data_IF_037292188857
#
_entry.id   IF_037292188857
#
_cell.length_a   1.000
_cell.length_b   1.000
_cell.length_c   1.000
_cell.angle_alpha   90.00
_cell.angle_beta   90.00
_cell.angle_gamma   90.00
#
_symmetry.space_group_name_H-M   'P 1'
#
loop_
_entity.id
_entity.type
_entity.pdbx_description
1 polymer ?
#
# COMPACT_ATOMS: atom_id res chain seq x y z
N UNK A 1 -6.76 5.63 0.98
CA UNK A 1 -5.29 5.35 0.69
C UNK A 1 -4.35 5.54 1.96
N UNK A 2 -4.31 6.87 2.30
CA UNK A 2 -3.11 7.38 2.97
C UNK A 2 -3.68 7.30 4.64
N UNK A 3 -5.06 7.16 4.77
CA UNK A 3 -4.91 6.84 6.22
C UNK A 3 -4.90 5.83 6.28
N UNK A 4 -4.92 4.62 5.38
CA UNK A 4 -4.66 3.15 5.42
C UNK A 4 -3.19 2.69 5.31
N UNK A 5 -2.38 3.71 5.11
CA UNK A 5 -0.82 3.57 4.76
C UNK A 5 -0.45 3.92 6.70
N UNK A 6 -1.27 5.05 7.10
CA UNK A 6 -1.31 5.06 8.25
C UNK A 6 -1.56 4.66 9.84
N UNK A 7 -2.72 3.69 9.33
CA UNK A 7 -3.28 2.85 10.47
C UNK A 7 -2.34 1.75 9.98
N UNK A 8 -1.46 1.05 8.72
CA UNK A 8 -1.10 0.07 8.87
C UNK A 8 0.36 0.21 9.85
N UNK A 9 0.51 1.72 9.18
CA UNK A 9 2.38 2.03 10.15
C UNK A 9 1.72 1.98 11.59
N UNK A 10 0.75 2.46 12.27
CA UNK A 10 0.22 2.56 13.79
C UNK A 10 0.26 1.42 14.14
N UNK A 11 -0.04 0.13 13.63
CA UNK A 11 -0.61 -1.35 13.75
C UNK A 11 0.34 -2.51 14.02
N UNK A 12 1.65 -1.94 13.19
CA UNK A 12 2.50 -2.91 13.00
C UNK A 12 3.94 -2.97 13.37
N UNK A 13 4.07 -0.86 13.60
CA UNK A 13 5.40 -0.94 13.54
C UNK A 13 6.44 -0.54 12.61
N UNK A 14 7.03 0.15 12.43
CA UNK A 14 7.56 0.63 11.75
C UNK A 14 8.99 -0.20 11.49
N UNK A 15 9.68 -0.30 12.38
CA UNK A 15 10.16 -1.23 12.34
C UNK A 15 10.09 -2.82 11.53
N UNK A 16 8.68 -3.25 11.84
CA UNK A 16 8.17 -4.56 11.09
C UNK A 16 7.63 -4.10 9.91
N UNK A 17 7.27 -3.55 9.61
CA UNK A 17 7.09 -2.46 8.00
C UNK A 17 8.86 -2.95 7.53
N UNK A 18 9.56 -2.15 7.57
CA UNK A 18 11.37 -2.57 7.38
C UNK A 18 11.34 -3.57 7.33
N UNK A 19 10.82 -4.66 8.22
CA UNK A 19 11.11 -6.16 7.77
C UNK A 19 11.13 -6.60 6.53
N UNK A 20 9.74 -6.27 5.69
CA UNK A 20 9.36 -6.52 4.46
C UNK A 20 9.87 -5.60 3.32
N UNK A 21 11.36 -5.64 3.16
CA UNK A 21 12.00 -4.47 2.32
C UNK A 21 12.24 -5.31 1.37
N UNK A 22 11.97 -6.63 0.67
CA UNK A 22 12.17 -6.96 -0.12
C UNK A 22 10.39 -7.51 -0.67
N UNK A 23 10.20 -7.59 -1.69
CA UNK A 23 9.01 -8.40 -2.45
C UNK A 23 9.24 -9.40 -2.37
N UNK A 24 8.03 -10.41 -3.18
CA UNK A 24 7.96 -11.44 -3.46
C UNK A 24 8.31 -11.33 -4.95
N UNK A 25 9.44 -12.87 -5.14
CA UNK A 25 10.21 -12.61 -6.54
C UNK A 25 8.98 -12.69 -7.55
N UNK A 26 8.69 -12.53 -8.86
CA UNK A 26 8.25 -12.96 -10.10
C UNK A 26 8.76 -14.76 -10.11
N UNK A 27 9.46 -15.28 -9.90
CA UNK A 27 10.27 -16.25 -10.00
C UNK A 27 9.19 -17.84 -8.95
N UNK A 28 9.07 -16.87 -8.13
CA UNK A 28 8.18 -17.36 -6.80
C UNK A 28 6.99 -17.57 -6.59
N UNK A 29 6.27 -16.75 -7.60
CA UNK A 29 5.24 -17.04 -7.71
C UNK A 29 4.57 -16.73 -9.23
N UNK A 30 5.43 -17.47 -10.28
CA UNK A 30 5.16 -18.00 -11.54
C UNK A 30 4.51 -19.30 -11.49
N UNK A 31 3.18 -19.19 -12.43
CA UNK A 31 2.47 -20.37 -12.56
C UNK A 31 2.27 -20.52 -14.01
N UNK A 32 2.74 -21.26 -14.82
CA UNK A 32 2.78 -22.05 -15.99
C UNK A 32 1.64 -22.79 -16.02
N UNK A 33 1.39 -23.17 -17.59
CA UNK A 33 -0.01 -23.79 -17.72
C UNK A 33 0.48 -25.08 -18.04
N UNK A 34 1.54 -25.94 -17.48
CA UNK A 34 1.63 -27.05 -17.79
C UNK A 34 1.96 -27.94 -16.09
N UNK A 35 2.24 -26.49 -15.21
CA UNK A 35 2.08 -27.42 -13.85
C UNK A 35 0.64 -27.64 -13.42
N UNK A 36 0.36 -28.64 -12.13
CA UNK A 36 -1.14 -29.27 -12.16
C UNK A 36 -1.46 -27.92 -11.48
N UNK A 37 -2.72 -27.45 -11.36
CA UNK A 37 -3.98 -25.96 -10.81
C UNK A 37 -3.57 -26.05 -9.71
N UNK A 38 -3.99 -27.22 -8.55
CA UNK A 38 -3.45 -27.56 -7.56
C UNK A 38 -2.90 -27.45 -6.76
N UNK A 39 -1.66 -27.96 -7.20
CA UNK A 39 -0.46 -28.25 -6.96
C UNK A 39 0.47 -26.52 -7.42
N UNK A 40 0.07 -25.82 -7.94
CA UNK A 40 0.47 -24.32 -8.32
C UNK A 40 0.07 -23.47 -7.19
N UNK A 41 -1.32 -23.52 -7.42
CA UNK A 41 -2.09 -22.97 -5.63
C UNK A 41 -1.22 -23.11 -4.70
N UNK A 42 -1.44 -24.13 -3.88
CA UNK A 42 -0.72 -24.68 -2.85
C UNK A 42 0.70 -24.04 -2.65
N UNK A 43 1.90 -24.12 -4.08
CA UNK A 43 3.16 -23.89 -3.75
C UNK A 43 3.26 -22.17 -3.62
N UNK A 44 2.11 -21.43 -4.22
CA UNK A 44 2.36 -19.63 -4.66
C UNK A 44 1.32 -19.41 -2.99
N UNK A 45 0.78 -20.10 -2.88
CA UNK A 45 0.13 -19.71 -1.12
C UNK A 45 1.38 -19.82 0.06
N UNK A 46 1.91 -21.03 0.18
CA UNK A 46 3.17 -21.24 0.83
C UNK A 46 4.27 -20.34 0.56
N UNK A 47 4.34 -19.50 -0.77
CA UNK A 47 5.52 -18.51 -0.82
C UNK A 47 4.71 -17.25 0.19
N UNK A 48 3.43 -16.81 -0.21
CA UNK A 48 2.78 -16.05 0.41
C UNK A 48 3.09 -16.52 2.20
N UNK A 49 2.89 -17.41 3.06
CA UNK A 49 2.29 -17.95 4.18
C UNK A 49 4.21 -17.28 4.59
N UNK A 50 5.14 -17.96 3.92
CA UNK A 50 6.24 -17.69 3.96
C UNK A 50 7.07 -16.43 4.20
N UNK A 51 6.54 -15.77 3.32
CA UNK A 51 6.59 -14.48 3.43
C UNK A 51 6.63 -13.16 4.19
N UNK A 52 4.99 -13.61 4.36
CA UNK A 52 4.62 -13.07 5.49
C UNK A 52 5.35 -13.41 7.53
N UNK A 53 6.05 -14.44 7.28
CA UNK A 53 6.22 -15.14 8.60
C UNK A 53 4.97 -15.35 8.98
N UNK A 54 4.32 -16.15 8.63
CA UNK A 54 3.26 -17.02 9.05
C UNK A 54 3.79 -17.98 9.76
N UNK A 55 2.94 -18.97 10.94
CA UNK A 55 2.97 -20.39 11.27
C UNK A 55 3.47 -20.98 9.92
N UNK A 56 4.48 -22.15 9.92
CA UNK A 56 4.54 -22.76 8.51
C UNK A 56 3.07 -24.02 9.21
N UNK A 57 2.25 -24.24 7.74
CA UNK A 57 1.26 -25.35 7.72
C UNK A 57 0.98 -25.88 6.32
N UNK A 58 0.31 -27.24 6.65
CA UNK A 58 0.18 -27.56 5.08
C UNK A 58 -0.94 -26.72 4.18
N UNK A 59 -0.75 -26.10 3.20
CA UNK A 59 -2.09 -25.56 2.28
C UNK A 59 -2.83 -26.87 1.64
N UNK A 60 -4.26 -26.56 1.39
CA UNK A 60 -5.05 -27.54 0.73
C UNK A 60 -5.99 -26.89 -0.29
N UNK A 61 -5.81 -27.26 -1.56
CA UNK A 61 -6.94 -26.03 -2.25
C UNK A 61 -8.29 -26.90 -2.26
N UNK A 62 -9.21 -26.20 -2.83
CA UNK A 62 -10.20 -26.61 -3.32
C UNK A 62 -10.97 -25.60 -4.09
N UNK A 63 -11.81 -25.66 -5.05
CA UNK A 63 -12.22 -25.33 -6.25
C UNK A 63 -13.80 -25.36 -6.21
N UNK A 64 -14.69 -23.90 -6.07
CA UNK A 64 -15.90 -24.42 -5.79
C UNK A 64 -16.48 -23.29 -6.84
N UNK A 65 -18.27 -23.93 -7.17
CA UNK A 65 -19.14 -23.15 -8.27
C UNK A 65 -19.61 -22.04 -7.60
N UNK A 66 -20.34 -22.69 -6.15
CA UNK A 66 -20.84 -21.37 -5.16
C UNK A 66 -20.17 -20.42 -4.12
N UNK A 67 -19.22 -19.50 -5.29
CA UNK A 67 -18.91 -18.70 -3.71
C UNK A 67 -19.32 -17.40 -4.28
N UNK A 68 -19.34 -16.54 -3.26
CA UNK A 68 -19.52 -15.11 -4.21
C UNK A 68 -18.27 -14.34 -4.22
N UNK A 69 -17.24 -14.91 -3.37
CA UNK A 69 -16.27 -14.15 -3.26
C UNK A 69 -15.35 -14.39 -4.43
N UNK A 70 -14.13 -14.38 -4.67
CA UNK A 70 -12.79 -14.76 -5.70
C UNK A 70 -11.85 -15.87 -5.24
N UNK A 71 -11.98 -15.90 -3.87
CA UNK A 71 -11.09 -16.92 -2.91
C UNK A 71 -11.07 -16.83 -1.44
N UNK A 72 -10.87 -17.62 -0.26
CA UNK A 72 -11.26 -17.65 0.81
C UNK A 72 -10.04 -18.23 1.77
N UNK A 73 -9.07 -18.07 2.43
CA UNK A 73 -8.03 -18.30 3.56
C UNK A 73 -8.60 -18.26 4.72
N UNK A 74 -8.66 -19.76 5.20
CA UNK A 74 -8.92 -19.76 6.50
C UNK A 74 -7.41 -20.85 7.15
N UNK A 75 -7.25 -20.78 8.09
CA UNK A 75 -6.02 -21.09 9.08
C UNK A 75 -7.02 -21.62 10.42
N UNK A 76 -6.38 -23.46 10.57
CA UNK A 76 -7.12 -23.82 11.67
C UNK A 76 -5.72 -23.08 13.02
N UNK A 77 -6.63 -22.66 14.03
CA UNK A 77 -6.27 -21.65 15.10
C UNK A 77 -5.17 -22.97 15.91
N UNK A 78 -4.80 -24.04 15.46
CA UNK A 78 -3.58 -24.71 16.40
C UNK A 78 -2.45 -24.37 15.66
N UNK A 79 -1.47 -24.15 16.29
CA UNK A 79 0.07 -24.22 15.87
C UNK A 79 0.39 -25.31 14.74
N UNK A 80 0.49 -25.24 13.34
CA UNK A 80 1.01 -26.01 12.52
C UNK A 80 -0.33 -26.26 11.68
N UNK A 81 -1.53 -25.24 12.01
CA UNK A 81 -2.93 -25.84 11.16
C UNK A 81 -2.74 -25.59 10.03
N UNK A 82 -4.12 -26.01 9.26
CA UNK A 82 -3.46 -26.59 7.78
C UNK A 82 -4.64 -24.86 7.45
N UNK A 83 -4.50 -24.98 6.76
CA UNK A 83 -3.98 -23.39 5.53
C UNK A 83 -5.21 -24.32 4.38
N UNK A 84 -6.93 -23.63 4.25
CA UNK A 84 -7.81 -23.95 3.69
C UNK A 84 -7.85 -22.88 2.18
N UNK A 85 -7.57 -23.13 1.18
CA UNK A 85 -7.70 -22.23 0.24
C UNK A 85 -8.93 -22.63 -0.45
N UNK A 86 -10.14 -22.11 -0.53
CA UNK A 86 -11.41 -21.98 -1.30
C UNK A 86 -11.13 -21.32 -2.46
N UNK A 87 -11.02 -21.67 -3.76
CA UNK A 87 -10.84 -20.66 -4.83
C UNK A 87 -12.15 -21.05 -5.61
N UNK A 88 -12.66 -19.76 -6.14
CA UNK A 88 -13.85 -20.06 -7.28
C UNK A 88 -13.64 -20.69 -8.59
N UNK A 89 -13.89 -21.48 -9.39
CA UNK A 89 -13.44 -22.35 -10.63
C UNK A 89 -12.99 -21.64 -11.76
N UNK A 90 -13.62 -20.61 -11.92
CA UNK A 90 -13.17 -19.28 -12.61
C UNK A 90 -11.87 -19.06 -12.60
N UNK A 91 -11.14 -19.50 -11.71
CA UNK A 91 -9.48 -18.99 -11.73
C UNK A 91 -8.99 -20.43 -12.82
N UNK A 92 -9.98 -21.65 -12.81
CA UNK A 92 -9.25 -22.93 -14.02
C UNK A 92 -8.55 -22.53 -14.97
N UNK A 93 -8.77 -20.99 -15.67
CA UNK A 93 -8.12 -20.81 -16.67
C UNK A 93 -7.47 -19.47 -16.72
N UNK A 94 -7.37 -18.55 -15.60
CA UNK A 94 -6.96 -17.76 -15.17
C UNK A 94 -5.88 -17.51 -14.20
N UNK A 95 -4.55 -18.79 -14.39
CA UNK A 95 -3.53 -18.84 -13.48
C UNK A 95 -2.85 -17.88 -13.14
N UNK A 96 -2.91 -16.32 -14.00
CA UNK A 96 -1.92 -15.17 -14.06
C UNK A 96 -2.61 -14.62 -12.54
N UNK A 97 -3.87 -14.25 -12.44
CA UNK A 97 -4.22 -13.83 -11.55
C UNK A 97 -4.66 -14.46 -9.97
N UNK A 98 -4.47 -15.83 -9.72
CA UNK A 98 -4.27 -16.76 -8.70
C UNK A 98 -3.09 -15.62 -7.76
N UNK A 99 -2.28 -15.69 -8.29
CA UNK A 99 -1.04 -14.82 -7.46
C UNK A 99 -1.53 -13.81 -6.56
N UNK A 100 -2.62 -12.79 -7.43
CA UNK A 100 -3.25 -11.34 -7.05
C UNK A 100 -4.14 -11.47 -5.67
N UNK A 101 -5.00 -12.85 -6.02
CA UNK A 101 -6.13 -13.14 -4.84
C UNK A 101 -5.36 -13.68 -3.70
N UNK A 102 -4.47 -14.56 -3.80
CA UNK A 102 -3.63 -15.26 -2.77
C UNK A 102 -2.84 -14.23 -1.95
N UNK A 103 -2.11 -13.15 -2.71
CA UNK A 103 -2.13 -12.26 -1.79
C UNK A 103 -2.47 -11.65 -0.93
N UNK A 104 -4.18 -10.88 -1.51
CA UNK A 104 -4.84 -10.43 -0.84
C UNK A 104 -5.66 -11.34 0.46
N UNK A 105 -6.42 -12.47 0.14
CA UNK A 105 -6.19 -13.19 1.22
C UNK A 105 -5.35 -14.05 2.58
N UNK A 106 -4.59 -14.12 1.77
CA UNK A 106 -3.34 -14.21 3.09
C UNK A 106 -2.76 -12.97 3.70
N UNK A 107 -3.11 -12.17 3.08
CA UNK A 107 -2.82 -10.88 4.25
C UNK A 107 -3.90 -10.80 5.12
N UNK A 108 -5.50 -10.87 4.78
CA UNK A 108 -6.39 -10.78 6.02
C UNK A 108 -6.03 -12.01 6.99
N UNK A 109 -5.33 -12.60 6.86
CA UNK A 109 -4.74 -13.72 7.76
C UNK A 109 -3.95 -13.25 8.34
N UNK A 110 -2.59 -12.65 7.54
CA UNK A 110 -1.84 -11.50 8.60
C UNK A 110 -2.41 -10.99 9.50
N UNK A 111 -3.14 -10.07 8.73
CA UNK A 111 -3.81 -8.60 9.46
C UNK A 111 -4.51 -9.12 10.53
N UNK A 112 -5.42 -10.03 10.91
CA UNK A 112 -6.07 -11.31 11.71
C UNK A 112 -5.18 -11.15 12.76
N UNK A 113 -4.06 -12.25 12.54
CA UNK A 113 -3.02 -12.40 13.69
C UNK A 113 -2.33 -11.19 13.83
N UNK A 114 -2.14 -10.24 13.48
CA UNK A 114 -0.95 -8.96 13.66
C UNK A 114 -2.39 -8.17 15.20
N UNK A 115 -3.53 -8.66 14.83
CA UNK A 115 -4.48 -7.68 15.66
C UNK A 115 -5.06 -6.57 15.02
N UNK A 116 -4.90 -6.72 13.83
CA UNK A 116 -4.91 -5.12 12.64
C UNK A 116 -6.07 -5.43 12.10
N UNK A 117 -7.68 -4.57 12.67
CA UNK A 117 -8.18 -4.71 11.70
C UNK A 117 -8.77 -2.77 12.21
N UNK A 118 -10.03 -2.59 10.99
CA UNK A 118 -10.73 -1.65 10.69
C UNK A 118 -12.30 -2.02 11.39
N UNK A 119 -13.18 -1.12 11.78
CA UNK A 119 -14.28 -1.86 12.35
C UNK A 119 -15.42 -2.03 10.99
N UNK A 120 -14.99 -0.81 9.38
CA UNK A 120 -16.06 -0.56 8.57
C UNK A 120 -15.15 -1.75 7.96
N UNK A 121 -15.59 -2.58 7.21
CA UNK A 121 -15.20 -3.85 5.54
C UNK A 121 -14.90 -2.95 4.85
N UNK A 122 -15.65 -1.69 4.32
CA UNK A 122 -14.72 -1.16 3.28
C UNK A 122 -13.44 -0.49 2.82
N UNK A 123 -12.92 -0.06 4.79
CA UNK A 123 -11.77 0.47 5.12
C UNK A 123 -10.95 -0.51 5.45
N UNK A 124 -11.29 -1.67 5.93
CA UNK A 124 -10.38 -2.91 6.09
C UNK A 124 -9.52 -3.29 5.05
N UNK A 125 -10.87 -3.64 3.82
CA UNK A 125 -10.44 -4.15 2.76
C UNK A 125 -9.20 -3.42 2.27
N UNK A 126 -9.52 -1.99 2.26
CA UNK A 126 -8.25 -1.07 1.80
C UNK A 126 -7.57 -1.01 2.73
N UNK A 127 -7.09 -1.83 4.13
CA UNK A 127 -6.35 -1.70 4.46
C UNK A 127 -5.47 -2.84 4.15
N UNK A 128 -6.28 -3.79 3.65
CA UNK A 128 -5.62 -5.39 3.29
C UNK A 128 -5.38 -4.92 2.38
N UNK A 129 -5.29 -4.30 0.94
CA UNK A 129 -4.85 -4.25 -0.36
C UNK A 129 -3.90 -3.26 0.51
N UNK A 130 -3.55 -2.66 1.01
CA UNK A 130 -2.31 -1.41 1.06
C UNK A 130 -1.44 -2.12 2.03
N UNK A 131 -1.65 -3.13 2.88
CA UNK A 131 -0.91 -4.09 3.73
C UNK A 131 -0.11 -4.89 2.89
N UNK A 132 -0.42 -5.61 1.80
CA UNK A 132 -0.28 -6.28 0.58
C UNK A 132 0.51 -5.52 0.06
N UNK A 133 0.65 -4.41 -0.64
CA UNK A 133 1.22 -3.49 -1.02
C UNK A 133 2.69 -2.82 -0.26
N UNK A 134 2.32 -2.84 0.97
CA UNK A 134 3.84 -2.39 1.92
C UNK A 134 4.55 -3.80 2.60
N UNK A 135 4.04 -5.05 2.20
CA UNK A 135 4.38 -5.85 2.91
C UNK A 135 4.95 -6.49 1.76
N UNK A 136 5.40 -6.31 0.36
CA UNK A 136 5.78 -6.97 -0.53
C UNK A 136 4.98 -8.08 -1.49
N UNK A 137 3.65 -8.14 -1.17
CA UNK A 137 2.99 -9.39 -2.05
C UNK A 137 1.82 -8.20 -3.20
N UNK A 138 1.34 -7.09 -3.16
CA UNK A 138 0.63 -6.47 -3.60
C UNK A 138 0.98 -6.30 -4.94
N UNK A 139 2.35 -6.18 -5.43
CA UNK A 139 2.65 -6.15 -6.87
C UNK A 139 1.68 -6.98 -7.80
N UNK A 140 1.19 -7.99 -7.14
CA UNK A 140 0.55 -9.00 -8.21
C UNK A 140 -0.76 -8.98 -8.36
N UNK A 141 -1.33 -8.13 -6.95
CA UNK A 141 -2.63 -7.31 -7.24
C UNK A 141 -2.85 -6.37 -8.75
N UNK A 142 -1.94 -5.83 -8.53
CA UNK A 142 -1.86 -4.61 -9.50
C UNK A 142 -1.71 -5.23 -10.47
N UNK A 143 -1.26 -6.61 -10.97
CA UNK A 143 -0.44 -6.85 -12.23
C UNK A 143 -2.07 -7.95 -12.82
N UNK A 144 -2.51 -7.88 -11.96
CA UNK A 144 -3.93 -9.29 -11.92
C UNK A 144 -4.96 -8.11 -12.28
N UNK A 145 -5.04 -6.61 -12.38
CA UNK A 145 -6.14 -5.85 -12.65
C UNK A 145 -5.98 -5.99 -13.70
N UNK A 146 -7.31 -6.18 -14.61
CA UNK A 146 -8.30 -6.42 -15.51
C UNK A 146 -9.34 -5.74 -16.09
N UNK A 147 -9.21 -4.89 -16.65
CA UNK A 147 -10.71 -3.64 -17.49
C UNK A 147 -10.72 -4.64 -18.63
N UNK A 148 -12.35 -5.64 -18.59
CA UNK A 148 -12.11 -6.42 -19.86
C UNK A 148 -13.47 -5.96 -19.70
N UNK A 149 -14.39 -6.36 -21.07
CA UNK A 149 -15.69 -5.75 -21.61
C UNK A 149 -16.82 -6.70 -21.20
N UNK A 150 -16.45 -7.81 -20.61
CA UNK A 150 -17.22 -8.97 -20.14
C UNK A 150 -17.63 -8.85 -18.29
N UNK A 151 -16.76 -7.37 -17.86
CA UNK A 151 -17.10 -7.72 -16.28
C UNK A 151 -15.85 -7.17 -15.73
N UNK A 152 -15.65 -6.25 -15.04
CA UNK A 152 -14.68 -5.87 -14.02
C UNK A 152 -13.85 -6.70 -13.01
N UNK A 153 -12.81 -7.51 -13.28
CA UNK A 153 -12.27 -8.24 -12.07
C UNK A 153 -11.55 -7.26 -10.64
N UNK A 154 -12.31 -6.75 -10.62
CA UNK A 154 -11.84 -6.19 -9.25
C UNK A 154 -11.67 -7.15 -7.74
N UNK A 155 -10.10 -6.94 -7.81
CA UNK A 155 -9.09 -8.30 -6.72
C UNK A 155 -9.00 -7.28 -5.71
N UNK A 156 -9.28 -6.02 -5.84
CA UNK A 156 -8.96 -5.21 -4.30
C UNK A 156 -9.96 -3.84 -4.23
N UNK A 157 -10.30 -3.42 -3.39
CA UNK A 157 -11.13 -1.84 -3.04
C UNK A 157 -10.68 -0.94 -3.77
N UNK A 158 -9.10 -0.64 -3.82
CA UNK A 158 -8.40 0.55 -4.13
C UNK A 158 -8.70 0.49 -5.80
N UNK A 159 -8.63 1.22 -6.33
CA UNK A 159 -8.99 1.59 -7.97
C UNK A 159 -6.83 1.24 -8.32
N UNK A 160 -7.33 0.92 -9.91
CA UNK A 160 -5.50 0.89 -10.01
C UNK A 160 -4.71 1.90 -9.80
N UNK A 161 -5.08 3.28 -10.11
CA UNK A 161 -4.30 4.24 -9.71
C UNK A 161 -3.96 4.44 -8.62
N UNK A 162 -4.97 4.63 -7.52
CA UNK A 162 -4.30 4.21 -6.12
C UNK A 162 -3.84 3.38 -5.63
N UNK A 163 -4.04 1.85 -6.31
CA UNK A 163 -2.96 1.02 -6.30
C UNK A 163 -1.82 1.02 -6.48
N UNK A 164 -1.68 1.99 -7.83
CA UNK A 164 -0.34 2.17 -8.44
C UNK A 164 0.37 3.31 -7.38
N UNK A 165 -0.05 4.55 -6.98
CA UNK A 165 0.00 5.79 -5.75
C UNK A 165 0.98 4.85 -4.46
N UNK A 166 -0.02 3.38 -3.97
CA UNK A 166 0.50 3.21 -2.91
C UNK A 166 1.48 2.23 -2.59
N UNK A 167 1.89 1.35 -3.83
CA UNK A 167 2.73 0.78 -4.44
C UNK A 167 3.86 1.50 -4.57
N UNK A 168 3.55 2.75 -5.66
CA UNK A 168 4.87 3.36 -5.94
C UNK A 168 5.88 4.14 -4.56
N UNK A 169 4.79 4.44 -3.50
CA UNK A 169 5.26 5.38 -2.27
C UNK A 169 5.98 3.73 -1.27
N UNK A 170 5.54 2.68 -1.66
CA UNK A 170 6.48 1.46 -0.83
C UNK A 170 8.01 1.53 -1.89
N UNK A 171 8.11 1.61 -2.78
CA UNK A 171 8.73 1.52 -3.57
C UNK A 171 9.87 2.57 -2.91
N UNK A 172 9.39 3.39 -2.96
CA UNK A 172 10.35 4.82 -2.39
C UNK A 172 10.87 4.78 -1.21
N UNK A 173 10.35 3.60 -0.72
CA UNK A 173 10.52 3.67 0.91
C UNK A 173 11.62 2.37 0.88
N UNK A 174 11.79 1.81 -0.27
CA UNK A 174 12.78 0.54 0.00
C UNK A 174 13.29 0.60 -1.08
N UNK A 175 13.39 1.02 -2.05
CA UNK A 175 14.26 1.69 -2.97
C UNK A 175 14.54 0.36 -4.23
N UNK A 176 12.82 0.07 -4.31
CA UNK A 176 12.46 -1.35 -5.32
C UNK A 176 12.38 -0.37 -6.70
N UNK A 177 12.23 -1.23 -7.82
CA UNK A 177 11.10 -0.79 -8.77
C UNK A 177 10.40 -1.78 -8.91
N UNK A 178 9.43 -2.08 -9.14
CA UNK A 178 8.01 -3.16 -9.64
C UNK A 178 7.56 -3.26 -11.20
N UNK A 179 8.41 -1.96 -11.60
CA UNK A 179 7.85 -2.38 -13.22
C UNK A 179 8.13 -2.89 -14.11
N UNK A 180 9.58 -3.81 -13.56
CA UNK A 180 10.12 -5.06 -14.56
C UNK A 180 9.56 -6.26 -14.16
N UNK A 181 8.42 -6.48 -13.08
CA UNK A 181 7.33 -7.39 -12.66
C UNK A 181 6.18 -7.55 -13.66
N UNK A 182 5.84 -6.00 -14.02
CA UNK A 182 4.75 -6.22 -14.85
C UNK A 182 4.28 -6.52 -16.25
N UNK A 183 3.39 -7.57 -16.09
CA UNK A 183 2.79 -8.05 -17.30
C UNK A 183 1.88 -7.60 -18.04
N UNK A 184 1.00 -6.80 -17.31
CA UNK A 184 -0.08 -6.07 -17.55
C UNK A 184 0.63 -4.32 -17.95
N UNK A 185 0.10 -3.96 -18.94
CA UNK A 185 0.16 -2.56 -19.90
C UNK A 185 -0.93 -1.73 -18.75
N UNK A 186 -1.95 -2.23 -17.90
CA UNK A 186 -2.87 -1.27 -17.31
C UNK A 186 -2.00 -1.29 -16.06
N UNK A 187 -1.52 -2.10 -15.65
CA UNK A 187 -0.94 -2.37 -14.04
C UNK A 187 0.75 -0.67 -14.18
N UNK A 188 1.02 -1.39 -15.65
CA UNK A 188 2.47 -0.46 -15.97
C UNK A 188 2.17 0.92 -15.82
N UNK A 189 0.72 1.52 -16.39
CA UNK A 189 0.14 2.61 -17.17
C UNK A 189 -0.09 3.34 -15.58
N UNK A 190 -1.16 2.05 -14.30
CA UNK A 190 -1.37 2.52 -13.33
C UNK A 190 -0.38 3.04 -12.09
N UNK A 191 0.58 2.13 -11.98
CA UNK A 191 1.65 2.57 -11.38
C UNK A 191 2.54 3.74 -11.48
N UNK A 192 2.99 4.16 -12.83
CA UNK A 192 3.22 5.16 -13.58
C UNK A 192 2.36 6.24 -12.88
N UNK A 193 0.90 6.24 -13.26
CA UNK A 193 0.07 7.61 -12.74
C UNK A 193 0.31 7.77 -11.26
N UNK A 194 0.26 6.52 -10.26
CA UNK A 194 0.01 6.57 -8.93
C UNK A 194 1.91 7.03 -8.44
N UNK A 195 3.14 6.72 -9.31
CA UNK A 195 4.18 6.98 -9.28
C UNK A 195 4.65 8.83 -9.38
N UNK A 196 3.93 9.09 -10.34
CA UNK A 196 4.06 10.83 -10.11
C UNK A 196 3.12 11.47 -9.24
N UNK A 197 1.97 10.72 -8.96
CA UNK A 197 1.46 11.52 -7.68
C UNK A 197 2.21 11.60 -6.72
N UNK A 198 3.08 9.86 -6.08
CA UNK A 198 3.79 9.76 -4.71
C UNK A 198 5.13 10.82 -4.84
N UNK A 199 5.73 11.05 -5.82
CA UNK A 199 6.89 11.91 -5.81
C UNK A 199 6.67 13.64 -5.85
N UNK A 200 5.46 13.70 -6.71
CA UNK A 200 4.87 14.97 -6.02
C UNK A 200 4.46 15.40 -4.74
N UNK A 201 3.77 14.09 -3.80
CA UNK A 201 3.64 14.47 -2.74
C UNK A 201 5.08 14.42 -1.85
N UNK A 202 6.46 14.16 -2.07
CA UNK A 202 7.59 13.28 -1.86
C UNK A 202 8.18 14.99 -1.61
N UNK A 203 7.99 16.05 -2.50
CA UNK A 203 8.59 16.85 -3.08
C UNK A 203 7.37 18.34 -1.81
N UNK A 204 6.45 18.09 -2.25
CA UNK A 204 5.14 19.57 -1.71
C UNK A 204 5.95 19.61 -0.30
N UNK A 205 5.72 21.75 -0.21
CA UNK A 205 5.98 22.40 0.74
C UNK A 205 5.11 21.99 2.21
N UNK A 206 6.09 21.75 3.13
CA UNK A 206 6.73 22.46 3.45
C UNK A 206 8.34 21.58 3.76
N UNK A 207 8.12 20.51 2.85
CA UNK A 207 9.06 19.89 2.38
C UNK A 207 10.57 21.23 1.49
N UNK A 208 11.92 20.89 1.51
CA UNK A 208 12.67 21.50 1.16
C UNK A 208 12.85 21.63 -0.53
N UNK A 209 12.53 20.16 -1.12
CA UNK A 209 13.12 19.83 -2.25
C UNK A 209 12.02 19.99 -3.52
N UNK A 210 10.64 21.03 -3.17
CA UNK A 210 9.66 21.30 -4.14
C UNK A 210 10.02 22.34 -5.37
N UNK A 211 9.58 22.12 -6.04
CA UNK A 211 9.91 22.90 -7.03
C UNK A 211 9.83 24.55 -7.25
N UNK A 212 10.09 25.07 -7.73
CA UNK A 212 10.74 26.53 -7.59
C UNK A 212 9.22 27.23 -7.10
N UNK A 213 8.36 27.25 -8.59
CA UNK A 213 7.20 27.93 -8.49
C UNK A 213 6.21 27.63 -7.08
N UNK A 214 6.62 25.91 -6.77
CA UNK A 214 5.64 25.80 -6.00
C UNK A 214 5.94 26.16 -4.58
N UNK A 215 7.75 26.28 -4.22
CA UNK A 215 8.31 27.38 -3.22
C UNK A 215 8.09 28.38 -2.85
N UNK A 216 7.64 29.44 -4.43
CA UNK A 216 7.21 30.83 -4.21
C UNK A 216 5.66 31.28 -3.76
N UNK A 217 4.88 30.28 -4.02
CA UNK A 217 2.97 29.68 -3.71
C UNK A 217 3.56 29.80 -1.90
N UNK A 218 4.23 29.30 -1.51
CA UNK A 218 4.84 28.64 -0.19
C UNK A 218 5.10 30.01 0.74
N UNK A 219 5.80 30.33 0.24
CA UNK A 219 6.48 31.55 0.63
C UNK A 219 5.65 32.71 1.00
N UNK A 220 4.61 32.95 -0.18
CA UNK A 220 3.70 34.17 -0.06
C UNK A 220 2.81 33.67 0.57
N UNK A 221 2.39 32.32 0.74
CA UNK A 221 1.41 31.74 1.87
C UNK A 221 1.69 32.21 3.27
N UNK A 222 2.74 31.62 3.64
CA UNK A 222 3.73 31.46 4.58
C UNK A 222 3.80 33.22 5.14
N UNK A 223 3.93 34.48 4.41
CA UNK A 223 4.10 35.73 4.70
C UNK A 223 2.81 36.38 4.61
N UNK A 224 1.86 36.00 4.22
CA UNK A 224 0.04 36.23 4.65
C UNK A 224 0.04 35.34 6.12
N UNK A 225 -0.03 34.46 6.49
CA UNK A 225 0.06 33.54 7.66
C UNK A 225 0.72 34.34 8.94
N UNK A 226 1.53 34.68 8.79
CA UNK A 226 2.64 35.72 9.35
C UNK A 226 1.63 37.01 10.14
N UNK A 227 1.27 37.41 8.87
CA UNK A 227 0.67 38.73 9.15
C UNK A 227 -1.07 38.39 10.13
N UNK A 228 -1.05 36.94 10.28
CA UNK A 228 -3.01 36.73 10.85
C UNK A 228 -3.64 36.91 10.26
N UNK A 229 -3.18 36.52 8.39
CA UNK A 229 -4.17 36.37 7.43
C UNK A 229 -4.79 34.99 7.13
N UNK A 230 -6.11 34.86 7.00
CA UNK A 230 -6.28 33.28 6.70
C UNK A 230 -5.58 33.43 4.72
N UNK A 231 -5.34 31.98 4.92
CA UNK A 231 -4.71 31.50 3.98
C UNK A 231 -5.44 30.22 3.17
N UNK A 232 -5.75 30.07 1.77
CA UNK A 232 -6.75 29.14 1.32
C UNK A 232 -6.12 27.69 2.07
N UNK A 233 -6.21 27.05 3.18
CA UNK A 233 -5.66 25.99 3.76
C UNK A 233 -6.44 24.55 3.04
N UNK A 234 -5.59 23.61 3.23
CA UNK A 234 -5.40 22.21 2.96
C UNK A 234 -6.63 21.65 1.23
N UNK A 235 -7.23 22.63 0.74
CA UNK A 235 -8.06 21.84 -0.27
C UNK A 235 -6.96 21.61 -1.29
N UNK A 236 -5.72 22.01 -1.70
CA UNK A 236 -4.68 21.69 -2.55
C UNK A 236 -3.11 21.98 -2.36
N UNK A 237 -2.79 22.52 -1.16
CA UNK A 237 -1.77 22.90 -0.92
C UNK A 237 -0.97 21.69 -0.25
N UNK A 238 -1.61 20.80 0.31
CA UNK A 238 -0.94 19.81 1.34
C UNK A 238 -0.52 19.95 2.61
N UNK A 239 -0.20 21.39 2.82
CA UNK A 239 -0.45 21.62 4.10
C UNK A 239 -1.50 22.78 4.66
N UNK A 240 -1.27 23.45 5.84
CA UNK A 240 -2.26 24.14 6.46
C UNK A 240 -1.40 24.86 7.31
N UNK A 241 -1.77 26.59 7.94
CA UNK A 241 -1.20 27.07 9.25
C UNK A 241 -1.51 27.07 9.88
N UNK A 242 -1.16 26.76 11.23
CA UNK A 242 -2.25 26.71 12.74
C UNK A 242 -1.92 28.23 13.57
N UNK A 243 -2.81 29.03 13.49
CA UNK A 243 -2.53 30.43 13.86
C UNK A 243 -1.71 29.83 15.67
N UNK A 244 -1.51 31.34 15.99
CA UNK A 244 -0.87 30.83 17.45
C UNK A 244 0.55 31.34 17.55
N UNK A 245 1.11 31.27 18.95
CA UNK A 245 2.75 31.83 19.31
C UNK A 245 3.66 30.11 19.67
N UNK A 246 4.32 29.75 18.97
CA UNK A 246 4.47 30.24 17.87
C UNK A 246 3.64 29.71 16.78
N UNK A 247 3.63 30.35 15.53
CA UNK A 247 3.18 29.93 14.01
C UNK A 247 3.53 28.86 13.93
N UNK A 248 2.12 27.34 13.34
CA UNK A 248 2.87 26.49 13.02
C UNK A 248 2.32 26.04 11.55
N UNK A 249 3.31 24.93 10.52
CA UNK A 249 2.54 24.39 9.47
C UNK A 249 2.34 22.91 9.90
N UNK A 250 1.26 22.86 9.49
CA UNK A 250 0.90 21.23 9.77
C UNK A 250 0.85 20.67 8.14
N UNK A 251 1.09 19.59 7.78
CA UNK A 251 0.87 18.37 6.74
C UNK A 251 1.53 17.18 7.05
N UNK A 252 0.85 16.09 5.75
CA UNK A 252 0.86 14.80 6.19
C UNK A 252 2.82 14.56 5.79
N UNK A 253 3.22 13.93 6.35
CA UNK A 253 4.66 12.70 6.10
C UNK A 253 4.16 12.27 4.65
N UNK A 254 5.06 12.46 3.46
CA UNK A 254 5.20 11.92 2.82
C UNK A 254 5.14 10.47 2.59
N UNK A 255 5.36 9.53 3.78
CA UNK A 255 5.87 8.07 3.96
C UNK A 255 4.61 7.41 4.62
N UNK A 256 4.16 7.94 5.48
CA UNK A 256 3.10 7.44 6.32
C UNK A 256 1.85 8.06 6.37
N UNK A 257 2.11 9.80 6.06
CA UNK A 257 0.81 10.40 5.74
C UNK A 257 -0.12 10.37 7.40
N UNK A 258 0.87 10.50 8.32
CA UNK A 258 1.05 11.09 9.61
C UNK A 258 0.77 12.85 10.15
N UNK A 259 0.06 13.16 10.16
CA UNK A 259 0.04 14.40 10.07
C UNK A 259 0.98 14.98 11.23
N UNK A 260 2.23 15.91 10.59
CA UNK A 260 2.76 16.50 11.01
C UNK A 260 2.72 17.97 11.31
N UNK A 261 3.31 18.23 12.56
CA UNK A 261 2.99 19.54 13.15
C UNK A 261 4.58 20.60 13.32
N UNK A 262 5.22 21.76 12.84
CA UNK A 262 6.44 22.15 13.12
C UNK A 262 6.33 23.98 13.05
N UNK A 263 6.70 24.27 14.05
CA UNK A 263 6.59 25.77 13.91
C UNK A 263 7.45 26.33 12.49
N UNK A 264 7.13 27.06 12.23
CA UNK A 264 7.53 28.21 10.75
C UNK A 264 8.60 29.29 11.49
N UNK A 265 10.00 28.80 10.85
CA UNK A 265 11.54 28.66 11.55
C UNK A 265 12.46 28.48 10.57
N UNK A 266 12.41 28.41 8.94
CA UNK A 266 12.91 28.21 8.49
C UNK A 266 13.35 26.79 7.95
N UNK A 267 14.72 26.33 7.66
CA UNK A 267 14.89 25.34 7.25
C UNK A 267 15.54 24.06 8.60
N UNK A 268 14.96 23.60 8.72
CA UNK A 268 15.30 22.09 9.82
C UNK A 268 14.87 20.69 9.04
N UNK A 269 15.35 19.55 10.16
CA UNK A 269 15.15 18.39 9.87
C UNK A 269 14.13 18.24 11.35
N UNK A 270 13.18 17.76 10.33
CA UNK A 270 11.89 17.06 11.28
C UNK A 270 11.93 15.42 11.20
N UNK A 271 11.74 14.74 12.64
CA UNK A 271 11.67 13.46 12.07
C UNK A 271 9.88 12.80 12.53
N UNK A 272 9.39 12.31 11.44
CA UNK A 272 8.06 11.96 11.93
C UNK A 272 7.98 10.64 12.36
N UNK A 273 7.21 11.24 14.19
CA UNK A 273 7.10 10.27 14.96
C UNK A 273 6.42 8.74 14.79
N UNK A 274 5.82 8.76 14.11
CA UNK A 274 5.21 7.48 13.51
C UNK A 274 6.40 6.32 12.49
N UNK A 275 6.68 6.98 11.10
CA UNK A 275 7.52 6.11 10.40
C UNK A 275 9.24 6.14 10.43
N UNK A 276 9.25 7.20 11.49
CA UNK A 276 10.69 7.65 11.73
C UNK A 276 11.60 7.89 10.73
N UNK A 277 10.96 8.29 9.87
CA UNK A 277 11.45 9.30 8.77
C UNK A 277 12.23 10.78 8.86
N UNK A 278 13.62 10.69 8.50
CA UNK A 278 13.39 12.55 8.65
C UNK A 278 13.39 12.90 7.56
N UNK A 279 13.21 13.98 7.49
CA UNK A 279 12.43 15.15 6.88
C UNK A 279 13.22 16.17 6.38
N UNK A 280 13.57 17.05 5.80
CA UNK A 280 14.30 18.16 5.43
C UNK A 280 13.51 19.36 4.96
N UNK A 281 13.12 19.78 5.78
CA UNK A 281 11.92 20.93 5.75
C UNK A 281 12.56 22.70 5.63
N UNK A 282 11.53 23.28 5.10
CA UNK A 282 12.21 24.73 5.45
C UNK A 282 10.62 25.39 5.51
N UNK A 283 10.51 25.83 6.81
CA UNK A 283 9.18 25.88 6.85
C UNK A 283 8.78 27.79 7.28
#
# INVERSE_FOLDING_TARGET
MRSAVTALYRGLSPETVRGFATSVLPVDVAFDDAEDLAAGVERVALVMVRHLGLPPGPVRVRFRDDMPEAAWVEVEAAPGGVYTVDLHRRFDGQRRDIGGVLAHEVMHVYLHRAGLSLPVTAEDEILTDTAAAYLGTGWLLLDAFREDALGSQRLGYLTPQEYGYVLARRAAVFGEDPRIWFTSPQAYEAYEAGRRLAERDAVRPPLAGGPWAVRQRYAAERALAVRGRSVPGEGGAGYAFEQGEPLKVVFGCPVCGQRLRLPVAGRRRARCGLCRTVLDCDT
#
